data_IF_931380832039
#
_entry.id   IF_931380832039
#
_cell.length_a   1.000
_cell.length_b   1.000
_cell.length_c   1.000
_cell.angle_alpha   90.00
_cell.angle_beta   90.00
_cell.angle_gamma   90.00
#
_symmetry.space_group_name_H-M   'P 1'
#
loop_
_entity.id
_entity.type
_entity.pdbx_description
1 polymer ?
#
# COMPACT_ATOMS: atom_id res chain seq x y z
N UNK A 1 7.44 26.10 -20.21
CA UNK A 1 7.30 24.72 -19.12
C UNK A 1 6.73 25.37 -18.62
N UNK A 2 5.37 24.84 -17.13
CA UNK A 2 4.95 25.18 -16.54
C UNK A 2 5.31 24.48 -15.19
N UNK A 3 5.88 25.94 -14.40
CA UNK A 3 6.44 25.52 -12.71
C UNK A 3 5.34 24.55 -11.83
N UNK A 4 5.64 23.52 -11.99
CA UNK A 4 4.84 22.35 -10.81
C UNK A 4 4.84 23.04 -9.92
N UNK A 5 4.49 22.62 -8.98
CA UNK A 5 4.28 22.81 -7.26
C UNK A 5 4.94 21.66 -6.62
N UNK A 6 5.72 22.52 -5.97
CA UNK A 6 5.89 21.30 -4.95
C UNK A 6 5.05 20.62 -4.10
N UNK A 7 5.18 19.39 -4.44
CA UNK A 7 4.03 18.29 -3.38
C UNK A 7 4.58 18.52 -1.84
N UNK A 8 3.60 18.59 -0.85
CA UNK A 8 4.28 18.39 0.25
C UNK A 8 4.36 16.88 0.70
N UNK A 9 4.65 16.57 2.07
CA UNK A 9 5.20 14.90 2.01
C UNK A 9 3.72 14.14 2.61
N UNK A 10 2.50 14.76 2.62
CA UNK A 10 1.58 14.42 2.95
C UNK A 10 0.84 13.86 1.60
N UNK A 11 1.12 14.88 1.21
CA UNK A 11 0.37 14.60 -0.75
C UNK A 11 1.45 13.93 -1.08
N UNK A 12 2.65 13.97 -1.20
CA UNK A 12 3.69 12.83 -1.36
C UNK A 12 3.26 11.05 -1.00
N UNK A 13 2.59 11.26 0.40
CA UNK A 13 2.51 9.87 0.73
C UNK A 13 1.15 9.39 0.15
N UNK A 14 0.35 10.01 0.07
CA UNK A 14 -1.12 9.95 -0.45
C UNK A 14 -1.08 9.42 -1.96
N UNK A 15 0.04 10.12 -2.84
CA UNK A 15 0.29 9.95 -4.06
C UNK A 15 0.55 8.26 -4.64
N UNK A 16 1.97 8.10 -3.55
CA UNK A 16 2.81 7.02 -3.67
C UNK A 16 2.09 6.07 -2.56
N UNK A 17 0.74 6.25 -2.05
CA UNK A 17 -0.21 5.27 -1.26
C UNK A 17 0.21 4.54 -0.02
N UNK A 18 0.65 5.25 0.97
CA UNK A 18 1.17 4.92 2.16
C UNK A 18 1.85 3.58 2.12
N UNK A 19 2.70 3.67 3.31
CA UNK A 19 3.77 2.63 3.69
C UNK A 19 3.22 1.48 3.74
N UNK A 20 3.49 0.18 3.10
CA UNK A 20 2.90 -0.96 3.27
C UNK A 20 3.20 -1.59 4.92
N UNK A 21 2.07 -2.23 5.19
CA UNK A 21 2.31 -2.93 6.48
C UNK A 21 3.57 -4.29 6.72
N UNK A 22 3.87 -4.17 7.88
CA UNK A 22 5.06 -5.29 7.79
C UNK A 22 4.56 -6.70 7.58
N UNK A 23 5.41 -7.06 6.79
CA UNK A 23 5.05 -8.94 5.91
C UNK A 23 4.03 -8.86 4.96
N UNK A 24 3.81 -7.53 4.21
CA UNK A 24 3.50 -7.07 2.54
C UNK A 24 4.04 -7.44 1.62
N UNK A 25 3.74 -8.67 0.77
CA UNK A 25 4.77 -8.99 -0.25
C UNK A 25 4.26 -7.63 -1.50
N UNK A 26 2.92 -7.81 -1.74
CA UNK A 26 2.35 -6.90 -3.09
C UNK A 26 1.55 -5.70 -2.44
N UNK A 27 1.90 -4.92 -2.27
CA UNK A 27 1.79 -2.97 -2.04
C UNK A 27 0.67 -2.56 -3.10
N UNK A 28 -1.07 -2.77 -2.83
CA UNK A 28 -1.22 -1.79 -3.81
C UNK A 28 -1.39 -0.51 -3.16
N UNK A 29 -0.60 0.72 -3.50
CA UNK A 29 -0.40 2.33 -3.06
C UNK A 29 -1.98 3.02 -3.71
N UNK A 30 -2.94 2.38 -4.62
CA UNK A 30 -3.57 3.00 -5.20
C UNK A 30 -4.70 2.52 -4.30
N UNK A 31 -5.38 1.43 -4.07
CA UNK A 31 -5.90 0.62 -3.36
C UNK A 31 -5.88 0.81 -1.61
N UNK A 32 -4.45 1.43 -1.11
CA UNK A 32 -4.22 1.00 0.27
C UNK A 32 -4.49 0.15 0.50
N UNK A 33 -3.83 -1.07 0.25
CA UNK A 33 -3.90 -2.49 0.77
C UNK A 33 -3.26 -3.22 0.48
N UNK A 34 -2.94 -4.71 0.79
CA UNK A 34 -1.84 -5.85 0.81
C UNK A 34 -2.60 -6.49 -0.36
N UNK A 35 -1.92 -6.77 -1.53
CA UNK A 35 -2.67 -8.31 -2.46
C UNK A 35 -2.05 -9.55 -2.26
N UNK A 36 -0.27 -9.66 -1.40
CA UNK A 36 0.07 -10.85 -0.99
C UNK A 36 0.50 -10.94 0.11
N UNK A 37 0.74 -11.55 1.25
CA UNK A 37 1.14 -11.39 2.75
C UNK A 37 2.43 -12.63 2.95
N UNK A 38 3.52 -12.18 3.28
CA UNK A 38 4.22 -13.09 3.85
C UNK A 38 3.53 -14.28 4.78
N UNK A 39 4.11 -15.54 4.73
CA UNK A 39 3.61 -16.50 5.68
C UNK A 39 3.76 -16.19 7.23
N UNK A 40 2.69 -16.77 8.33
CA UNK A 40 2.81 -15.82 9.46
C UNK A 40 2.16 -14.93 9.82
N UNK A 41 2.45 -13.99 8.72
CA UNK A 41 1.40 -11.91 8.56
C UNK A 41 -0.06 -12.49 8.54
N UNK A 42 -0.37 -12.02 9.33
CA UNK A 42 -2.22 -11.46 8.87
C UNK A 42 -2.69 -10.53 10.21
N UNK A 43 -3.62 -10.02 9.71
CA UNK A 43 -3.74 -8.56 10.45
C UNK A 43 -3.79 -7.23 9.51
N UNK A 44 -3.02 -6.97 8.64
CA UNK A 44 -3.62 -5.71 7.87
C UNK A 44 -4.74 -5.71 6.44
N UNK A 45 -4.65 -4.77 6.23
CA UNK A 45 -6.12 -4.52 5.21
C UNK A 45 -5.53 -5.45 3.98
N UNK A 46 -6.37 -6.13 2.94
CA UNK A 46 -5.56 -7.15 2.11
C UNK A 46 -6.89 -6.20 1.11
N UNK A 47 -6.41 -6.21 0.05
CA UNK A 47 -7.16 -5.65 -1.34
C UNK A 47 -8.53 -6.94 -1.42
N UNK A 48 -9.44 -6.57 -1.91
CA UNK A 48 -10.95 -7.43 -2.06
C UNK A 48 -10.42 -8.48 -3.04
N UNK A 49 -9.61 -8.72 -4.11
CA UNK A 49 -9.45 -9.20 -5.64
C UNK A 49 -8.42 -10.18 -4.98
N UNK A 50 -7.58 -10.32 -3.69
CA UNK A 50 -6.66 -11.13 -3.10
C UNK A 50 -6.59 -12.41 -2.75
N UNK A 51 -6.36 -12.90 -2.67
CA UNK A 51 -6.11 -14.34 -1.64
C UNK A 51 -6.39 -13.83 -0.13
N UNK A 52 -6.91 -14.39 0.37
CA UNK A 52 -6.62 -14.63 1.78
C UNK A 52 -5.56 -14.59 2.70
N UNK A 53 -4.65 -13.86 3.50
CA UNK A 53 -3.26 -13.94 3.84
C UNK A 53 -3.43 -15.88 4.85
N UNK A 54 -2.76 -16.42 4.34
CA UNK A 54 -2.62 -17.80 4.68
C UNK A 54 -1.56 -17.49 6.22
N UNK A 55 -2.21 -17.48 7.11
CA UNK A 55 -2.07 -17.48 8.41
C UNK A 55 -2.85 -18.64 8.97
#
# INVERSE_FOLDING_TARGET
MKNLRKLNKGELKRINGGRPPLGCNNWDPEAACCRSWAEGYCGGKTCPNSPPPYC
#
